data_IF_305944122005
#
_entry.id   IF_305944122005
#
_cell.length_a   1.000
_cell.length_b   1.000
_cell.length_c   1.000
_cell.angle_alpha   90.00
_cell.angle_beta   90.00
_cell.angle_gamma   90.00
#
_symmetry.space_group_name_H-M   'P 1'
#
loop_
_entity.id
_entity.type
_entity.pdbx_description
1 polymer ?
#
# COMPACT_ATOMS: atom_id res chain seq x y z
N UNK A 1 65.95 37.92 -33.12
CA UNK A 1 65.59 35.99 -33.37
C UNK A 1 66.41 35.25 -32.66
N UNK A 2 66.46 34.76 -31.64
CA UNK A 2 65.06 34.21 -30.75
C UNK A 2 65.32 34.37 -28.81
N UNK A 3 64.38 34.74 -28.21
CA UNK A 3 64.48 34.84 -26.83
C UNK A 3 63.40 33.63 -26.27
N UNK A 4 63.84 32.74 -25.90
CA UNK A 4 62.79 32.04 -25.23
C UNK A 4 61.84 32.61 -23.66
N UNK A 5 60.44 32.19 -23.27
CA UNK A 5 60.41 31.87 -21.80
C UNK A 5 60.14 30.94 -21.61
N UNK A 6 60.48 30.07 -20.40
CA UNK A 6 60.14 29.23 -19.57
C UNK A 6 58.97 29.06 -19.00
N UNK A 7 58.14 28.11 -19.42
CA UNK A 7 56.72 27.78 -18.83
C UNK A 7 57.10 27.36 -17.56
N UNK A 8 56.95 28.16 -16.47
CA UNK A 8 56.75 27.85 -15.14
C UNK A 8 55.40 27.46 -14.80
N UNK A 9 55.30 26.18 -14.25
CA UNK A 9 54.47 25.38 -13.03
C UNK A 9 53.04 26.56 -12.93
N UNK A 10 52.12 25.79 -12.77
CA UNK A 10 50.99 25.38 -11.46
C UNK A 10 50.61 24.30 -11.74
N UNK A 11 50.87 22.84 -11.20
CA UNK A 11 49.93 22.02 -11.22
C UNK A 11 48.87 22.16 -9.56
N UNK A 12 47.60 22.34 -10.00
CA UNK A 12 46.39 22.24 -9.18
C UNK A 12 46.78 21.51 -8.15
N UNK A 13 47.09 21.62 -7.27
CA UNK A 13 47.09 20.90 -5.88
C UNK A 13 45.51 20.55 -5.12
N UNK A 14 44.80 19.24 -5.74
CA UNK A 14 43.66 18.81 -4.99
C UNK A 14 44.27 18.46 -3.79
N UNK A 15 43.19 18.66 -2.84
CA UNK A 15 44.11 18.42 -1.66
C UNK A 15 43.15 16.97 -0.70
N UNK A 16 43.75 16.14 -0.56
CA UNK A 16 43.12 14.83 0.01
C UNK A 16 42.54 15.21 0.68
N UNK A 17 41.09 15.50 1.43
CA UNK A 17 40.52 15.54 2.88
C UNK A 17 39.80 14.43 3.10
N UNK A 18 40.79 13.40 3.89
CA UNK A 18 40.77 12.33 4.95
C UNK A 18 39.36 13.02 5.79
N UNK A 19 38.42 12.47 6.02
CA UNK A 19 37.38 13.16 7.03
C UNK A 19 37.49 11.65 7.69
N UNK A 20 38.04 12.11 8.94
CA UNK A 20 38.02 11.30 9.68
C UNK A 20 36.48 11.32 10.42
N UNK A 21 35.77 10.71 11.28
CA UNK A 21 34.54 10.74 11.99
C UNK A 21 35.09 11.36 13.45
N UNK A 22 34.03 12.52 14.14
CA UNK A 22 34.54 12.54 15.61
C UNK A 22 32.84 12.32 15.97
N UNK A 23 32.08 11.33 16.22
CA UNK A 23 31.14 11.19 17.16
C UNK A 23 30.42 12.79 17.63
N UNK A 24 28.89 12.85 17.46
CA UNK A 24 27.80 13.58 17.59
C UNK A 24 26.44 12.27 16.97
N UNK A 25 25.95 11.95 17.95
CA UNK A 25 24.77 11.80 18.57
C UNK A 25 23.93 11.13 17.50
N UNK A 26 23.71 9.57 17.43
CA UNK A 26 23.00 8.73 16.54
C UNK A 26 21.80 8.86 18.36
N UNK A 27 20.75 9.63 17.90
CA UNK A 27 19.39 9.26 18.41
C UNK A 27 19.36 7.75 18.75
N UNK A 28 19.62 6.65 19.61
CA UNK A 28 19.16 5.68 19.57
C UNK A 28 17.54 5.52 20.03
N UNK A 29 17.02 5.34 19.00
CA UNK A 29 15.43 4.54 18.74
C UNK A 29 15.58 3.70 19.77
N UNK A 30 15.12 3.63 21.24
CA UNK A 30 14.63 2.62 21.56
C UNK A 30 13.76 1.32 21.27
N UNK A 31 14.38 0.52 20.33
CA UNK A 31 13.30 -0.92 20.54
C UNK A 31 12.91 -1.05 21.53
N UNK A 32 11.59 -0.81 21.98
CA UNK A 32 10.71 -1.53 22.85
C UNK A 32 10.11 -2.81 22.97
N UNK A 33 11.58 -3.41 23.57
CA UNK A 33 10.82 -5.06 23.21
C UNK A 33 9.78 -5.22 24.00
N UNK A 34 8.39 -5.00 23.92
CA UNK A 34 7.52 -5.78 25.00
C UNK A 34 7.84 -7.02 24.95
N UNK A 35 8.29 -7.43 25.77
CA UNK A 35 8.14 -8.67 26.53
C UNK A 35 6.90 -9.43 26.29
N UNK A 36 6.47 -10.90 25.92
CA UNK A 36 5.65 -11.14 25.32
C UNK A 36 4.77 -11.20 27.42
N UNK A 37 3.90 -10.50 27.35
CA UNK A 37 2.79 -10.71 27.99
C UNK A 37 1.91 -11.89 27.78
N UNK A 38 2.68 -13.19 28.50
CA UNK A 38 1.64 -14.29 28.07
C UNK A 38 -0.09 -14.02 28.91
N UNK A 39 -1.25 -14.24 28.23
CA UNK A 39 -2.26 -14.25 28.68
C UNK A 39 -2.65 -15.41 29.22
N UNK A 40 -2.56 -15.40 30.80
CA UNK A 40 -2.90 -16.11 31.47
C UNK A 40 -4.79 -16.27 31.34
N UNK A 41 -5.29 -17.42 31.11
CA UNK A 41 -7.21 -17.30 31.57
C UNK A 41 -7.06 -17.21 32.70
N UNK A 42 -7.64 -16.42 32.94
CA UNK A 42 -8.60 -16.10 34.47
C UNK A 42 -9.43 -17.72 34.54
N UNK A 43 -9.31 -17.68 35.94
CA UNK A 43 -10.03 -18.49 37.04
C UNK A 43 -10.97 -19.35 36.04
N UNK A 44 -11.58 -20.75 36.30
CA UNK A 44 -12.45 -21.65 36.18
C UNK A 44 -13.34 -21.50 37.68
N UNK A 45 -14.80 -21.29 37.05
CA UNK A 45 -15.44 -21.40 38.35
C UNK A 45 -15.88 -22.66 38.72
N UNK A 46 -15.34 -22.91 40.12
CA UNK A 46 -15.90 -24.22 41.02
C UNK A 46 -16.95 -24.88 40.76
N UNK A 47 -17.37 -25.56 40.13
CA UNK A 47 -18.52 -26.48 40.34
C UNK A 47 -18.02 -27.95 40.85
N UNK A 48 -18.81 -28.61 41.55
CA UNK A 48 -18.76 -29.72 42.71
C UNK A 48 -18.71 -30.99 41.48
N UNK A 49 -18.09 -31.71 42.29
CA UNK A 49 -17.70 -32.87 42.83
C UNK A 49 -18.98 -33.88 41.69
N UNK A 50 -18.97 -34.70 41.10
CA UNK A 50 -19.46 -35.93 40.94
C UNK A 50 -18.57 -37.15 39.97
N UNK A 51 -17.66 -37.64 40.41
CA UNK A 51 -17.19 -38.45 39.17
C UNK A 51 -17.66 -40.18 39.57
N UNK A 52 -18.66 -40.84 38.32
CA UNK A 52 -18.13 -42.04 38.17
C UNK A 52 -17.13 -42.65 37.93
N UNK A 53 -16.10 -43.35 38.19
CA UNK A 53 -15.17 -44.20 37.34
C UNK A 53 -15.77 -44.79 36.68
N UNK A 54 -15.71 -44.99 34.62
CA UNK A 54 -15.59 -46.27 33.80
C UNK A 54 -14.37 -45.54 32.91
N UNK A 55 -13.98 -47.23 32.32
CA UNK A 55 -12.92 -46.80 31.69
C UNK A 55 -13.37 -46.42 30.20
N UNK A 56 -13.03 -45.73 29.02
CA UNK A 56 -13.15 -45.53 28.28
C UNK A 56 -11.88 -44.76 27.33
N UNK A 57 -11.15 -45.69 26.60
CA UNK A 57 -9.85 -45.25 25.78
C UNK A 57 -9.98 -44.10 25.19
N UNK A 58 -9.10 -42.97 25.31
CA UNK A 58 -8.39 -41.83 25.23
C UNK A 58 -8.37 -41.90 23.26
N UNK A 59 -9.11 -41.90 22.51
CA UNK A 59 -9.38 -41.21 20.98
C UNK A 59 -9.13 -39.79 21.49
N UNK A 60 -8.04 -39.33 20.95
CA UNK A 60 -7.27 -38.17 21.45
C UNK A 60 -8.01 -37.52 19.88
N UNK A 61 -9.03 -36.79 19.80
CA UNK A 61 -9.53 -36.22 18.65
C UNK A 61 -8.87 -34.99 18.00
N UNK A 62 -7.72 -34.94 17.43
CA UNK A 62 -6.92 -33.97 16.58
C UNK A 62 -7.95 -33.57 16.18
N UNK A 63 -8.25 -32.54 16.24
CA UNK A 63 -9.26 -31.44 15.46
C UNK A 63 -8.04 -30.77 15.17
N UNK A 64 -7.58 -31.29 13.76
CA UNK A 64 -7.11 -30.30 12.75
C UNK A 64 -7.90 -29.31 11.70
N UNK A 65 -7.66 -28.04 12.28
CA UNK A 65 -8.32 -27.13 11.85
C UNK A 65 -8.02 -27.40 10.13
N UNK A 66 -8.08 -28.54 9.27
CA UNK A 66 -8.28 -28.51 8.03
C UNK A 66 -8.79 -26.91 6.97
N UNK A 67 -8.18 -26.42 7.00
CA UNK A 67 -8.58 -25.20 6.30
C UNK A 67 -8.73 -25.86 4.68
N UNK A 68 -9.64 -26.36 4.94
CA UNK A 68 -9.98 -26.34 2.94
C UNK A 68 -9.87 -24.91 2.67
N UNK A 69 -8.37 -25.24 1.55
CA UNK A 69 -8.56 -24.39 0.95
C UNK A 69 -9.70 -24.19 -0.28
N UNK A 70 -11.12 -24.30 -0.36
CA UNK A 70 -11.69 -24.24 -1.25
C UNK A 70 -11.40 -23.00 -2.42
N UNK A 71 -11.05 -23.56 -3.41
CA UNK A 71 -10.33 -23.08 -4.40
C UNK A 71 -11.90 -22.65 -4.79
N UNK A 72 -12.23 -21.10 -4.27
CA UNK A 72 -13.16 -19.86 -4.64
C UNK A 72 -12.93 -20.34 -6.50
N UNK A 73 -13.91 -20.83 -7.14
CA UNK A 73 -13.97 -20.79 -8.30
C UNK A 73 -14.09 -19.30 -8.37
N UNK A 74 -13.13 -18.58 -9.08
CA UNK A 74 -12.45 -17.40 -9.40
C UNK A 74 -13.75 -16.99 -10.45
N UNK A 75 -14.28 -15.66 -10.18
CA UNK A 75 -15.10 -15.38 -11.55
C UNK A 75 -14.17 -14.70 -12.33
N UNK A 76 -13.11 -16.10 -12.98
CA UNK A 76 -11.89 -15.36 -13.19
C UNK A 76 -12.42 -14.42 -14.57
N UNK A 77 -13.43 -14.34 -15.22
CA UNK A 77 -13.52 -13.29 -16.70
C UNK A 77 -14.10 -11.96 -16.18
N UNK A 78 -14.76 -11.91 -14.89
CA UNK A 78 -14.68 -10.57 -14.81
C UNK A 78 -13.65 -10.06 -14.15
N UNK A 79 -12.62 -10.37 -13.67
CA UNK A 79 -11.48 -10.23 -12.86
C UNK A 79 -10.77 -9.69 -14.42
N UNK A 80 -10.29 -10.84 -15.22
CA UNK A 80 -9.69 -10.82 -16.33
C UNK A 80 -10.05 -9.40 -17.30
N UNK A 81 -11.35 -9.18 -17.18
CA UNK A 81 -11.88 -8.36 -18.42
C UNK A 81 -11.62 -7.33 -17.57
N UNK A 82 -11.61 -6.76 -16.33
CA UNK A 82 -11.18 -5.66 -15.20
C UNK A 82 -9.66 -5.73 -15.45
N UNK A 83 -8.60 -6.55 -15.33
CA UNK A 83 -7.24 -6.88 -15.48
C UNK A 83 -7.06 -6.19 -16.99
N UNK A 84 -7.60 -6.74 -18.40
CA UNK A 84 -7.42 -6.63 -19.66
C UNK A 84 -7.59 -5.03 -19.81
N UNK A 85 -8.59 -4.09 -18.86
CA UNK A 85 -8.99 -2.79 -19.45
C UNK A 85 -7.97 -1.76 -18.16
N UNK A 86 -7.13 -2.44 -17.89
CA UNK A 86 -5.88 -1.22 -17.14
C UNK A 86 -5.15 -0.99 -18.25
N UNK A 87 -4.90 0.41 -18.18
CA UNK A 87 -4.31 1.69 -19.08
C UNK A 87 -5.96 2.07 -19.46
N UNK A 88 -6.94 1.65 -19.81
CA UNK A 88 -7.97 2.75 -21.26
C UNK A 88 -8.67 3.96 -19.72
N UNK A 89 -8.51 5.19 -20.89
CA UNK A 89 -9.45 6.00 -19.99
C UNK A 89 -10.73 5.92 -20.07
N UNK A 90 -11.03 6.91 -18.75
CA UNK A 90 -12.04 6.70 -18.07
C UNK A 90 -12.98 7.96 -17.79
N UNK A 91 -14.18 8.33 -17.86
CA UNK A 91 -15.04 9.57 -17.43
C UNK A 91 -16.00 9.36 -16.63
N UNK A 92 -15.73 10.03 -15.53
CA UNK A 92 -16.85 9.83 -14.14
C UNK A 92 -18.34 10.33 -14.89
N UNK A 93 -19.32 10.13 -14.38
CA UNK A 93 -20.65 10.15 -14.87
C UNK A 93 -21.65 10.51 -14.14
N UNK A 94 -21.28 9.77 -12.58
CA UNK A 94 -21.68 10.10 -11.86
C UNK A 94 -21.34 11.48 -10.90
N UNK A 95 -21.54 11.88 -10.28
CA UNK A 95 -21.43 13.41 -9.11
C UNK A 95 -20.60 13.12 -7.37
N UNK A 96 -19.29 13.00 -7.96
CA UNK A 96 -18.61 12.27 -7.03
C UNK A 96 -17.58 13.04 -6.64
N UNK A 97 -17.23 13.27 -5.29
CA UNK A 97 -16.81 14.19 -4.48
C UNK A 97 -15.83 13.51 -3.44
N UNK A 98 -14.17 14.14 -3.50
CA UNK A 98 -12.93 13.24 -3.19
C UNK A 98 -12.08 14.79 -2.03
N UNK A 99 -11.71 13.65 -1.05
CA UNK A 99 -11.28 14.76 -0.19
C UNK A 99 -9.72 14.28 0.19
N UNK A 100 -8.94 13.27 -0.03
CA UNK A 100 -7.80 12.95 0.42
C UNK A 100 -7.03 13.47 -1.01
N UNK A 101 -7.35 14.55 -1.65
CA UNK A 101 -6.21 15.14 -2.65
C UNK A 101 -5.66 16.30 -2.16
N UNK A 102 -4.06 15.87 -1.94
CA UNK A 102 -3.39 16.90 -1.17
C UNK A 102 -3.40 18.29 -1.94
N UNK A 103 -3.44 19.36 -0.53
CA UNK A 103 -3.73 20.48 -0.50
C UNK A 103 -5.12 20.79 -1.30
N UNK A 104 -6.53 20.15 -1.88
CA UNK A 104 -7.23 20.77 -2.19
C UNK A 104 -8.41 19.84 -1.19
N UNK A 105 -9.09 20.43 -0.19
CA UNK A 105 -10.06 20.17 0.53
C UNK A 105 -10.86 19.07 -0.19
N UNK A 106 -11.70 19.57 -1.45
CA UNK A 106 -12.85 19.18 -2.04
C UNK A 106 -12.43 19.26 -3.84
N UNK A 107 -12.57 17.84 -4.61
CA UNK A 107 -12.47 17.97 -5.75
C UNK A 107 -13.88 17.02 -6.38
N UNK A 108 -14.16 17.87 -7.26
CA UNK A 108 -15.50 17.50 -7.97
C UNK A 108 -14.85 16.33 -9.73
N UNK A 109 -15.04 15.17 -9.82
CA UNK A 109 -14.50 13.90 -10.34
C UNK A 109 -15.45 14.02 -11.48
N UNK A 110 -17.02 14.73 -11.19
CA UNK A 110 -17.83 14.79 -12.52
C UNK A 110 -17.44 15.31 -13.65
N UNK A 111 -17.62 14.41 -14.92
CA UNK A 111 -16.97 14.31 -16.48
C UNK A 111 -15.70 14.81 -16.09
N UNK A 112 -14.69 14.81 -15.21
CA UNK A 112 -13.14 14.24 -14.99
C UNK A 112 -12.78 13.09 -16.29
N UNK A 113 -11.76 12.91 -16.91
CA UNK A 113 -11.47 12.12 -17.61
C UNK A 113 -9.93 11.52 -16.49
N UNK A 114 -10.00 10.18 -16.48
CA UNK A 114 -9.13 9.42 -15.97
C UNK A 114 -8.23 8.64 -16.22
N UNK A 115 -7.15 7.57 -15.98
CA UNK A 115 -6.81 6.55 -15.96
C UNK A 115 -6.79 5.28 -15.14
N UNK A 116 -7.30 4.62 -15.74
CA UNK A 116 -7.29 3.37 -14.84
C UNK A 116 -6.57 2.37 -14.68
N UNK A 117 -5.91 2.71 -13.40
CA UNK A 117 -4.37 2.09 -13.18
C UNK A 117 -4.38 1.07 -12.52
N UNK A 118 -5.25 0.39 -12.11
CA UNK A 118 -5.43 -1.15 -11.31
C UNK A 118 -6.69 -1.41 -11.03
N UNK A 119 -7.26 -2.70 -10.70
CA UNK A 119 -7.68 -3.49 -10.01
C UNK A 119 -7.59 -3.61 -8.55
N UNK A 120 -8.34 -3.60 -7.63
CA UNK A 120 -7.80 -3.92 -6.51
C UNK A 120 -8.95 -5.38 -5.69
N UNK A 121 -9.58 -5.75 -6.58
CA UNK A 121 -10.60 -6.73 -5.84
C UNK A 121 -9.51 -8.51 -5.85
N UNK A 122 -8.52 -8.30 -6.36
CA UNK A 122 -7.88 -8.88 -6.22
C UNK A 122 -6.21 -8.87 -5.82
N UNK A 123 -5.65 -9.50 -4.85
CA UNK A 123 -4.48 -8.92 -4.35
C UNK A 123 -3.72 -10.69 -4.23
N UNK A 124 -2.77 -10.44 -4.49
CA UNK A 124 -1.79 -11.87 -4.22
C UNK A 124 -2.53 -13.16 -4.86
N UNK A 125 -3.53 -13.25 -5.57
CA UNK A 125 -4.08 -14.05 -6.13
C UNK A 125 -5.21 -14.80 -5.09
N UNK A 126 -5.55 -13.76 -4.33
CA UNK A 126 -6.62 -14.16 -3.41
C UNK A 126 -7.48 -12.65 -3.80
N UNK A 127 -9.18 -13.29 -3.69
CA UNK A 127 -10.38 -12.12 -3.83
C UNK A 127 -10.18 -11.25 -2.47
N UNK A 128 -10.65 -10.43 -2.78
CA UNK A 128 -10.51 -9.55 -1.67
C UNK A 128 -12.44 -8.30 -1.63
N UNK A 129 -12.75 -8.22 -0.86
CA UNK A 129 -14.27 -8.27 -0.98
C UNK A 129 -14.33 -6.18 -0.70
N UNK A 130 -13.46 -5.63 -1.51
CA UNK A 130 -13.26 -4.07 -2.36
C UNK A 130 -14.73 -3.50 -2.37
N UNK A 131 -15.57 -2.54 -2.37
CA UNK A 131 -16.50 -2.20 -2.82
C UNK A 131 -16.63 -1.37 -4.41
N UNK A 132 -14.88 -0.63 -4.09
CA UNK A 132 -14.11 0.12 -5.05
C UNK A 132 -13.03 -0.24 -5.81
N UNK A 133 -13.32 -1.85 -6.64
CA UNK A 133 -11.99 -1.78 -7.06
C UNK A 133 -11.32 -1.37 -8.00
N UNK A 134 -11.69 -0.42 -8.80
CA UNK A 134 -10.92 0.12 -10.07
C UNK A 134 -10.39 1.86 -9.09
N UNK A 135 -9.38 0.98 -9.29
CA UNK A 135 -8.09 2.86 -8.99
C UNK A 135 -7.62 3.27 -10.45
N UNK A 136 -8.55 4.22 -10.27
CA UNK A 136 -8.20 5.43 -11.37
C UNK A 136 -7.29 6.75 -11.04
N UNK A 137 -6.51 7.19 -11.64
CA UNK A 137 -5.86 8.24 -11.93
C UNK A 137 -5.99 9.29 -12.72
N UNK A 138 -6.06 10.53 -11.80
CA UNK A 138 -6.43 11.79 -12.41
C UNK A 138 -5.47 12.68 -12.17
N UNK A 139 -5.58 13.66 -12.98
CA UNK A 139 -4.71 14.84 -12.85
C UNK A 139 -5.29 15.94 -13.19
N UNK A 140 -5.30 16.85 -11.63
CA UNK A 140 -5.64 17.85 -11.77
C UNK A 140 -4.85 19.33 -12.06
N UNK A 141 -5.08 19.79 -13.03
CA UNK A 141 -4.23 20.64 -13.61
C UNK A 141 -4.28 22.42 -12.96
N UNK A 142 -5.57 22.89 -12.68
CA UNK A 142 -5.95 24.02 -12.12
C UNK A 142 -6.34 23.38 -10.74
N UNK A 143 -5.36 23.76 -9.79
CA UNK A 143 -5.20 23.65 -8.57
C UNK A 143 -4.70 25.49 -7.63
N UNK A 144 -5.75 26.42 -7.84
CA UNK A 144 -5.30 27.36 -6.94
C UNK A 144 -4.57 27.37 -5.32
N UNK A 145 -3.65 27.88 -5.25
CA UNK A 145 -2.72 27.39 -4.43
C UNK A 145 -1.23 26.60 -4.71
N UNK A 146 -1.37 25.75 -5.42
CA UNK A 146 0.37 25.31 -5.57
C UNK A 146 0.59 26.52 -7.11
N UNK A 147 1.68 26.74 -7.71
CA UNK A 147 2.43 27.59 -8.35
C UNK A 147 2.37 27.33 -9.69
N UNK A 148 1.00 26.52 -10.29
CA UNK A 148 0.72 26.26 -11.69
C UNK A 148 1.35 24.72 -11.90
N UNK A 149 1.51 24.18 -10.58
CA UNK A 149 1.71 22.30 -10.74
C UNK A 149 0.93 21.25 -10.69
N UNK A 150 0.62 20.54 -11.49
CA UNK A 150 -0.49 19.78 -11.99
C UNK A 150 -0.48 19.10 -10.76
N UNK A 151 -1.54 18.31 -10.28
CA UNK A 151 -1.43 17.71 -8.98
C UNK A 151 -1.74 15.89 -9.47
N UNK A 152 -1.18 15.12 -9.52
CA UNK A 152 -1.74 13.27 -9.62
C UNK A 152 -2.21 12.77 -8.40
N UNK A 153 -3.39 12.55 -8.19
CA UNK A 153 -4.40 11.86 -6.97
C UNK A 153 -4.98 10.60 -7.81
N UNK A 154 -4.88 9.63 -6.59
CA UNK A 154 -5.91 7.95 -7.43
C UNK A 154 -7.03 8.21 -6.47
N UNK A 155 -8.34 8.07 -6.78
CA UNK A 155 -9.66 7.69 -6.66
C UNK A 155 -9.93 6.14 -7.34
N UNK A 156 -10.62 5.48 -6.10
CA UNK A 156 -11.56 4.17 -6.30
C UNK A 156 -12.37 4.48 -6.65
N UNK A 157 -13.43 3.78 -7.83
CA UNK A 157 -14.59 4.07 -8.48
C UNK A 157 -15.32 2.70 -8.64
N UNK A 158 -16.69 2.34 -8.44
CA UNK A 158 -17.08 1.33 -9.24
C UNK A 158 -17.59 1.57 -10.69
N UNK A 159 -17.67 -0.03 -11.04
CA UNK A 159 -17.90 0.20 -12.82
C UNK A 159 -18.82 0.92 -13.19
N UNK A 160 -19.86 1.35 -12.27
CA UNK A 160 -21.49 1.72 -12.52
C UNK A 160 -20.95 3.27 -12.13
N UNK A 161 -19.84 3.70 -11.80
CA UNK A 161 -19.76 5.45 -11.69
C UNK A 161 -19.02 5.87 -12.99
N UNK A 162 -18.57 5.03 -13.82
CA UNK A 162 -17.83 5.93 -14.92
C UNK A 162 -18.26 5.11 -15.92
N UNK A 163 -17.38 5.78 -17.24
CA UNK A 163 -17.71 5.06 -19.05
C UNK A 163 -16.36 5.06 -19.27
N UNK A 164 -16.04 4.27 -20.20
CA UNK A 164 -14.50 3.59 -20.63
C UNK A 164 -14.51 5.05 -21.82
N UNK A 165 -13.60 5.53 -22.42
CA UNK A 165 -13.41 6.45 -23.96
C UNK A 165 -12.90 5.41 -24.43
N UNK A 166 -13.05 5.25 -25.21
CA UNK A 166 -12.11 4.59 -26.46
C UNK A 166 -10.96 5.36 -27.36
#
# INVERSE_FOLDING_TARGET
MATSPAFYSSILNLPNSKISNSDLGFNRIRFWVHKNQSFTPANPISIADSCPSSSGSCNSAAIYNSLTLDHDSINDEEVKKAESRIGSKVRVKVPLKVYHVPKLPEIDLTGRVGLLKQYVAVFKGKRISANLPYKVEFVAEEVSGRDGKPVKFSAHLREDEFEFLD
#
